data_IF_257194470252
#
_entry.id   IF_257194470252
#
_cell.length_a   1.000
_cell.length_b   1.000
_cell.length_c   1.000
_cell.angle_alpha   90.00
_cell.angle_beta   90.00
_cell.angle_gamma   90.00
#
_symmetry.space_group_name_H-M   'P 1'
#
loop_
_entity.id
_entity.type
_entity.pdbx_description
1 polymer ?
#
# COMPACT_ATOMS: atom_id res chain seq x y z
N UNK A 1 42.95 -80.72 24.24
CA UNK A 1 43.45 -80.49 25.18
C UNK A 1 44.09 -79.50 24.90
N UNK A 2 43.85 -78.20 25.72
CA UNK A 2 45.06 -77.67 26.18
C UNK A 2 45.66 -76.45 25.02
N UNK A 3 44.90 -75.69 24.45
CA UNK A 3 45.19 -74.05 25.10
C UNK A 3 46.42 -73.20 24.39
N UNK A 4 45.90 -72.18 24.04
CA UNK A 4 46.36 -70.65 24.69
C UNK A 4 47.62 -70.21 23.32
N UNK A 5 48.46 -69.09 22.79
CA UNK A 5 47.24 -68.22 22.95
C UNK A 5 48.32 -66.62 21.69
N UNK A 6 46.77 -65.43 21.58
CA UNK A 6 47.71 -64.43 20.96
C UNK A 6 48.78 -64.50 20.28
N UNK A 7 48.42 -63.18 19.09
CA UNK A 7 48.87 -62.63 17.78
C UNK A 7 50.37 -62.41 18.07
N UNK A 8 50.94 -61.96 16.73
CA UNK A 8 50.75 -60.87 16.33
C UNK A 8 51.70 -60.99 14.61
N UNK A 9 51.38 -59.42 13.94
CA UNK A 9 51.76 -59.08 12.76
C UNK A 9 51.99 -59.40 11.33
N UNK A 10 51.56 -58.45 10.83
CA UNK A 10 51.91 -57.96 9.38
C UNK A 10 50.95 -57.95 8.17
N UNK A 11 50.73 -57.48 7.28
CA UNK A 11 50.79 -57.00 6.10
C UNK A 11 49.37 -57.83 5.80
N UNK A 12 48.54 -57.00 4.41
CA UNK A 12 48.79 -55.94 3.43
C UNK A 12 47.41 -56.00 2.72
N UNK A 13 47.23 -54.68 2.43
CA UNK A 13 46.11 -54.39 0.53
C UNK A 13 45.19 -54.51 0.51
N UNK A 14 44.90 -53.46 0.45
CA UNK A 14 43.61 -53.14 -0.85
C UNK A 14 41.82 -53.88 -0.90
N UNK A 15 41.06 -53.39 -0.70
CA UNK A 15 40.09 -53.41 -1.43
C UNK A 15 39.01 -52.08 -0.87
N UNK A 16 38.36 -51.18 -1.57
CA UNK A 16 37.12 -50.70 -1.52
C UNK A 16 36.10 -50.78 -1.13
N UNK A 17 35.39 -49.78 -0.32
CA UNK A 17 34.29 -49.47 -0.70
C UNK A 17 33.97 -47.85 0.15
N UNK A 18 33.46 -46.97 -0.62
CA UNK A 18 33.49 -45.56 -0.45
C UNK A 18 31.94 -45.81 0.00
N UNK A 19 31.84 -45.91 1.11
CA UNK A 19 29.71 -45.82 1.40
C UNK A 19 29.79 -45.82 2.66
N UNK A 20 30.43 -44.73 3.25
CA UNK A 20 30.43 -44.61 4.89
C UNK A 20 30.13 -42.86 4.99
N UNK A 21 30.22 -41.88 4.52
CA UNK A 21 30.37 -40.84 4.91
C UNK A 21 29.08 -39.67 4.41
N UNK A 22 27.74 -39.90 4.48
CA UNK A 22 26.72 -38.93 4.06
C UNK A 22 25.47 -39.19 5.45
N UNK A 23 25.81 -39.15 6.70
CA UNK A 23 24.79 -39.06 7.90
C UNK A 23 25.64 -38.59 8.94
N UNK A 24 25.63 -36.82 8.75
CA UNK A 24 26.08 -36.23 10.03
C UNK A 24 26.42 -34.81 9.28
N UNK A 25 25.09 -34.20 8.95
CA UNK A 25 25.74 -32.72 8.48
C UNK A 25 23.81 -32.34 9.11
N UNK A 26 23.63 -31.84 10.29
CA UNK A 26 22.43 -32.23 10.88
C UNK A 26 22.32 -31.01 12.44
N UNK A 27 23.41 -30.35 12.53
CA UNK A 27 23.58 -29.94 13.73
C UNK A 27 24.86 -28.90 14.53
N UNK A 28 25.01 -28.35 13.07
CA UNK A 28 25.95 -26.90 13.59
C UNK A 28 26.03 -26.42 12.65
N UNK A 29 25.12 -25.52 12.34
CA UNK A 29 25.18 -23.67 11.27
C UNK A 29 23.77 -23.30 12.43
N UNK A 30 23.70 -23.05 13.56
CA UNK A 30 23.02 -22.22 14.51
C UNK A 30 23.61 -20.94 14.06
N UNK A 31 23.87 -20.15 12.90
CA UNK A 31 24.08 -18.82 13.00
C UNK A 31 24.19 -18.24 11.90
N UNK A 32 22.95 -17.57 11.03
CA UNK A 32 22.83 -16.45 10.11
C UNK A 32 21.61 -15.86 10.16
N UNK A 33 21.79 -15.04 10.09
CA UNK A 33 20.71 -13.79 10.08
C UNK A 33 19.70 -14.08 8.53
N UNK A 34 18.48 -14.27 8.35
CA UNK A 34 17.30 -14.24 7.83
C UNK A 34 17.00 -12.87 7.91
N UNK A 35 17.51 -11.95 7.04
CA UNK A 35 16.77 -11.14 6.24
C UNK A 35 15.35 -11.28 6.23
N UNK A 36 14.12 -10.91 6.38
CA UNK A 36 12.86 -11.05 6.43
C UNK A 36 12.54 -10.27 5.12
N UNK A 37 13.20 -10.87 4.08
CA UNK A 37 12.01 -10.23 2.64
C UNK A 37 10.64 -10.86 2.91
N UNK A 38 9.94 -9.53 3.12
CA UNK A 38 8.62 -10.26 2.96
C UNK A 38 8.29 -10.81 1.44
N UNK A 39 8.10 -12.36 1.96
CA UNK A 39 7.07 -13.01 0.63
C UNK A 39 5.99 -12.47 0.99
N UNK A 40 5.26 -11.72 -0.34
CA UNK A 40 4.51 -11.28 -0.12
C UNK A 40 3.38 -12.61 -0.76
N UNK A 41 2.62 -13.40 -0.27
CA UNK A 41 1.96 -14.15 -1.06
C UNK A 41 0.86 -14.08 -1.22
N UNK A 42 0.67 -13.96 -2.41
CA UNK A 42 -0.54 -13.57 -3.70
C UNK A 42 -2.10 -14.93 -2.98
N UNK A 43 -2.22 -14.40 -1.82
CA UNK A 43 -3.62 -14.25 -1.78
C UNK A 43 -4.28 -13.56 -2.42
N UNK A 44 -5.07 -14.63 -3.25
CA UNK A 44 -6.35 -13.88 -4.38
C UNK A 44 -7.62 -13.53 -3.36
N UNK A 45 -7.27 -12.27 -2.49
CA UNK A 45 -8.14 -11.90 -1.61
C UNK A 45 -8.59 -10.89 -1.42
N UNK A 46 -7.54 -9.67 -1.26
CA UNK A 46 -7.59 -8.88 -0.58
C UNK A 46 -6.73 -7.66 -1.26
N UNK A 47 -7.26 -7.54 -2.17
CA UNK A 47 -6.79 -6.26 -2.76
C UNK A 47 -7.37 -4.71 -2.65
N UNK A 48 -6.96 -3.79 -1.68
CA UNK A 48 -7.39 -2.47 -1.59
C UNK A 48 -6.69 -1.48 -2.24
N UNK A 49 -7.14 -0.56 -2.68
CA UNK A 49 -7.45 0.80 -3.05
C UNK A 49 -5.68 0.91 -2.15
N UNK A 50 -5.49 1.23 -0.88
CA UNK A 50 -5.32 1.83 0.10
C UNK A 50 -3.36 1.22 0.18
N UNK A 51 -3.59 -0.22 0.02
CA UNK A 51 -2.80 -1.11 0.03
C UNK A 51 -1.65 -0.84 -1.50
N UNK A 52 -2.28 -0.01 -2.03
CA UNK A 52 -1.89 -0.11 -3.74
C UNK A 52 -1.32 1.97 -3.46
N UNK A 53 -1.69 1.99 -3.03
CA UNK A 53 -1.01 3.66 -2.88
C UNK A 53 0.39 3.40 -1.96
N UNK A 54 0.22 2.43 -1.03
CA UNK A 54 1.37 1.99 -0.23
C UNK A 54 2.62 1.49 -1.32
N UNK A 55 1.98 0.70 -2.26
CA UNK A 55 2.95 -0.19 -3.55
C UNK A 55 3.25 1.33 -4.64
N UNK A 56 2.17 2.23 -4.51
CA UNK A 56 2.59 3.38 -5.21
C UNK A 56 3.63 4.44 -5.43
N UNK A 57 4.16 4.46 -3.94
CA UNK A 57 4.90 5.64 -3.14
C UNK A 57 5.78 5.93 -3.97
N UNK A 58 6.97 5.39 -4.30
CA UNK A 58 7.72 5.35 -5.17
C UNK A 58 7.90 5.92 -6.91
N UNK A 59 6.76 5.71 -7.15
CA UNK A 59 6.37 6.21 -8.30
C UNK A 59 5.47 7.08 -8.62
N UNK A 60 4.86 7.54 -7.71
CA UNK A 60 4.27 9.09 -7.37
C UNK A 60 5.21 10.13 -7.14
N UNK A 61 6.73 9.76 -6.72
CA UNK A 61 8.30 10.56 -5.80
C UNK A 61 8.50 10.62 -7.27
N UNK A 62 8.67 9.98 -8.00
CA UNK A 62 8.74 9.99 -9.47
C UNK A 62 8.09 11.37 -10.08
N UNK A 63 6.80 11.02 -10.12
CA UNK A 63 5.89 11.81 -10.83
C UNK A 63 6.16 13.29 -10.44
N UNK A 64 5.46 13.59 -9.01
CA UNK A 64 5.58 14.62 -8.17
C UNK A 64 7.25 15.11 -7.94
N UNK A 65 7.78 14.46 -7.57
CA UNK A 65 9.24 15.08 -7.07
C UNK A 65 9.43 15.73 -5.65
N UNK A 66 10.10 17.16 -6.04
CA UNK A 66 9.92 17.84 -4.32
C UNK A 66 8.42 18.59 -4.54
N UNK A 67 7.76 18.29 -5.42
CA UNK A 67 6.49 18.64 -5.21
C UNK A 67 5.48 17.48 -4.52
N UNK A 68 5.93 16.65 -3.99
CA UNK A 68 5.77 15.25 -2.73
C UNK A 68 6.15 15.86 -1.31
N UNK A 69 6.03 17.20 -1.14
CA UNK A 69 6.53 17.42 0.40
C UNK A 69 5.78 17.69 1.21
N UNK A 70 4.35 17.51 0.93
CA UNK A 70 3.21 17.52 2.21
C UNK A 70 2.14 16.99 1.80
N UNK A 71 1.95 15.64 2.12
CA UNK A 71 0.84 14.74 1.74
C UNK A 71 -0.29 14.46 2.66
N UNK A 72 -1.64 14.72 2.10
CA UNK A 72 -2.79 14.59 3.14
C UNK A 72 -3.10 13.03 2.61
N UNK A 73 -3.14 11.77 2.97
CA UNK A 73 -4.67 10.80 2.96
C UNK A 73 -5.23 10.78 3.63
N UNK A 74 -6.25 10.28 2.78
CA UNK A 74 -8.14 10.19 2.88
C UNK A 74 -8.55 9.25 2.18
N UNK A 75 -8.88 8.02 3.54
CA UNK A 75 -9.44 6.96 3.21
C UNK A 75 -9.28 5.88 4.39
N UNK A 76 -9.61 4.50 3.59
CA UNK A 76 -9.40 3.41 4.96
C UNK A 76 -8.41 2.84 5.16
N UNK A 77 -7.54 2.69 6.10
CA UNK A 77 -6.34 2.26 6.58
C UNK A 77 -5.12 3.52 6.32
N UNK A 78 -5.71 4.57 6.63
CA UNK A 78 -5.18 5.86 6.38
C UNK A 78 -3.82 5.92 7.52
N UNK A 79 -3.77 5.10 8.74
CA UNK A 79 -2.56 4.86 9.36
C UNK A 79 -1.32 4.48 8.78
N UNK A 80 -1.92 3.16 8.15
CA UNK A 80 -0.65 2.54 7.34
C UNK A 80 -0.03 3.15 6.26
N UNK A 81 -0.92 3.89 5.61
CA UNK A 81 -0.40 4.43 4.38
C UNK A 81 0.29 6.07 5.10
N UNK A 82 0.17 6.52 5.98
CA UNK A 82 0.72 8.07 6.41
C UNK A 82 2.06 7.44 7.31
N UNK A 83 2.25 5.98 8.01
CA UNK A 83 2.97 5.30 8.62
C UNK A 83 4.64 5.52 7.39
N UNK A 84 4.08 4.84 6.35
CA UNK A 84 4.89 4.64 4.86
C UNK A 84 5.36 6.10 4.20
N UNK A 85 4.45 6.85 4.23
CA UNK A 85 4.71 8.17 3.64
C UNK A 85 5.83 8.82 4.72
N UNK A 86 5.33 8.89 6.09
CA UNK A 86 6.76 9.73 7.17
C UNK A 86 8.15 8.99 6.63
N UNK A 87 8.10 7.95 6.18
CA UNK A 87 9.00 7.23 6.19
C UNK A 87 10.11 7.68 4.66
N UNK A 88 9.39 8.79 3.99
CA UNK A 88 10.17 9.22 3.23
C UNK A 88 10.67 10.54 3.39
N UNK A 89 11.79 10.93 2.64
CA UNK A 89 13.22 11.83 3.22
C UNK A 89 12.16 13.15 2.33
N UNK A 90 12.20 14.47 2.98
CA UNK A 90 11.76 15.54 2.43
C UNK A 90 9.96 15.31 2.69
N UNK A 91 9.33 14.57 3.14
CA UNK A 91 8.08 14.74 2.68
C UNK A 91 6.90 14.24 4.78
N UNK A 92 6.53 15.85 4.37
CA UNK A 92 5.51 15.65 5.75
C UNK A 92 4.23 15.17 5.41
N UNK A 93 3.39 13.86 6.03
CA UNK A 93 2.30 13.47 5.90
C UNK A 93 1.38 13.56 7.08
N UNK A 94 0.13 13.50 6.36
CA UNK A 94 -1.27 13.23 7.47
C UNK A 94 -2.06 12.58 7.02
N UNK A 95 -3.53 12.11 7.78
CA UNK A 95 -4.37 11.26 7.38
C UNK A 95 -5.45 11.67 7.91
N UNK A 96 -6.84 11.35 6.84
CA UNK A 96 -7.61 11.81 7.34
C UNK A 96 -8.71 10.48 6.97
N UNK A 97 -8.80 9.61 8.18
CA UNK A 97 -10.19 7.94 7.91
C UNK A 97 -11.02 8.30 8.25
N UNK A 98 -12.26 8.16 7.26
CA UNK A 98 -13.75 8.72 7.54
C UNK A 98 -14.25 7.84 7.97
N UNK A 99 -13.90 6.18 8.88
CA UNK A 99 -14.67 5.92 9.00
C UNK A 99 -14.25 5.37 10.89
N UNK A 100 -15.09 4.86 11.57
CA UNK A 100 -14.65 4.61 13.14
C UNK A 100 -13.10 3.92 13.05
N UNK A 101 -12.46 4.34 13.85
CA UNK A 101 -11.11 3.42 14.20
C UNK A 101 -11.14 2.56 15.35
N UNK A 102 -12.64 1.35 14.96
CA UNK A 102 -12.35 0.34 16.60
C UNK A 102 -11.26 -0.46 16.14
N UNK A 103 -10.64 -1.44 17.01
CA UNK A 103 -10.14 -2.55 17.50
C UNK A 103 -8.52 -1.88 16.45
N UNK A 104 -8.07 -0.83 16.49
CA UNK A 104 -6.66 -0.44 16.10
C UNK A 104 -5.28 -0.79 16.47
N UNK A 105 -3.83 -1.27 15.93
CA UNK A 105 -2.99 -1.40 16.73
C UNK A 105 -2.93 0.14 16.71
N UNK A 106 -1.81 -0.12 18.19
CA UNK A 106 -1.00 0.89 19.10
C UNK A 106 -0.32 2.04 17.77
N UNK A 107 0.05 1.67 17.40
CA UNK A 107 0.76 2.57 15.95
C UNK A 107 -0.41 3.80 15.53
N UNK A 108 -1.45 3.16 15.21
CA UNK A 108 -2.45 4.20 14.79
C UNK A 108 -3.18 5.08 15.90
N UNK A 109 -3.23 4.54 16.89
CA UNK A 109 -3.92 4.94 18.01
C UNK A 109 -2.56 6.21 18.51
N UNK A 110 -1.37 6.19 18.01
CA UNK A 110 -0.36 7.10 18.79
C UNK A 110 -0.13 7.75 17.09
N UNK A 111 -0.47 8.02 16.08
CA UNK A 111 -0.75 9.14 14.84
C UNK A 111 -1.99 9.51 15.11
N UNK A 112 -3.17 9.34 15.90
CA UNK A 112 -4.63 9.59 16.08
C UNK A 112 -4.22 10.90 17.64
N UNK A 113 -3.50 10.01 18.06
CA UNK A 113 -3.32 11.00 19.19
C UNK A 113 -2.22 11.78 19.05
N UNK A 114 -1.59 12.29 18.18
CA UNK A 114 -0.62 13.46 17.84
C UNK A 114 -1.23 14.01 17.29
N UNK A 115 -2.43 13.75 16.32
CA UNK A 115 -3.28 14.71 15.38
C UNK A 115 -3.04 14.77 14.18
N UNK A 116 -1.65 13.84 13.90
CA UNK A 116 -1.29 13.14 12.32
C UNK A 116 -2.50 12.79 11.99
N UNK A 117 -3.37 11.57 12.30
CA UNK A 117 -4.27 11.06 11.52
C UNK A 117 -5.83 11.68 12.47
N UNK A 118 -6.60 12.33 11.74
CA UNK A 118 -7.90 12.63 12.15
C UNK A 118 -8.90 11.63 11.81
N UNK A 119 -10.07 11.52 12.70
CA UNK A 119 -11.25 10.77 12.36
C UNK A 119 -11.97 12.27 11.98
N UNK A 120 -12.40 11.90 10.74
CA UNK A 120 -13.21 12.68 10.69
C UNK A 120 -14.27 12.41 8.99
N UNK A 121 -15.50 12.21 9.19
CA UNK A 121 -16.68 12.25 7.99
C UNK A 121 -16.46 12.93 6.85
N UNK A 122 -16.05 12.83 5.98
CA UNK A 122 -15.34 13.15 4.37
C UNK A 122 -16.92 13.86 3.44
N UNK A 123 -18.05 13.23 3.92
CA UNK A 123 -19.30 13.91 3.49
C UNK A 123 -19.47 15.60 3.86
N UNK A 124 -18.71 16.07 5.08
CA UNK A 124 -18.30 17.78 5.13
C UNK A 124 -17.17 18.12 4.97
N UNK A 125 -16.35 19.45 5.06
CA UNK A 125 -15.75 20.06 4.96
C UNK A 125 -14.55 19.71 5.86
N UNK A 126 -13.53 19.30 4.78
CA UNK A 126 -12.63 19.16 5.68
C UNK A 126 -11.81 20.23 6.91
N UNK A 127 -11.16 20.54 8.06
CA UNK A 127 -10.85 21.47 8.57
C UNK A 127 -9.80 22.28 8.36
N UNK A 128 -9.25 22.26 7.14
CA UNK A 128 -8.25 22.46 6.61
C UNK A 128 -8.40 23.62 5.40
N UNK A 129 -7.60 24.97 5.41
CA UNK A 129 -7.57 25.98 4.47
C UNK A 129 -7.13 25.55 3.48
N UNK A 130 -7.21 25.83 2.06
CA UNK A 130 -7.58 25.97 0.66
C UNK A 130 -5.58 26.02 0.40
N UNK A 131 -5.11 25.03 -0.46
CA UNK A 131 -3.97 24.56 -0.62
C UNK A 131 -3.26 24.46 0.47
N UNK A 132 -3.74 23.92 1.59
CA UNK A 132 -3.20 23.27 2.65
C UNK A 132 -1.91 21.97 2.55
N UNK A 133 -2.10 21.17 1.58
CA UNK A 133 -1.12 20.20 1.20
C UNK A 133 -0.88 20.13 -0.16
N UNK A 134 0.35 19.78 -0.63
CA UNK A 134 0.72 20.15 -2.16
C UNK A 134 0.34 18.53 -2.97
N UNK A 135 -0.07 17.26 -2.09
CA UNK A 135 -0.46 16.31 -2.82
C UNK A 135 -1.66 16.04 -1.57
N UNK A 136 -2.98 15.35 -2.64
CA UNK A 136 -4.10 15.34 -1.73
C UNK A 136 -3.99 13.50 -2.32
N UNK A 137 -3.75 12.02 -1.41
CA UNK A 137 -4.11 11.05 -2.24
C UNK A 137 -5.52 10.01 -1.68
N UNK A 138 -6.04 9.38 -1.95
CA UNK A 138 -7.58 9.08 -1.96
C UNK A 138 -7.96 8.51 -2.32
N UNK A 139 -7.98 6.46 -1.48
CA UNK A 139 -8.08 5.60 -1.74
C UNK A 139 -9.37 5.13 -1.09
N UNK A 140 -9.98 4.36 -1.68
CA UNK A 140 -11.18 3.25 -1.59
C UNK A 140 -12.40 4.14 -0.97
N UNK A 141 -12.41 5.78 -0.09
CA UNK A 141 -13.56 6.09 0.31
C UNK A 141 -14.65 6.46 -0.61
N UNK A 142 -13.87 6.94 -2.18
CA UNK A 142 -15.04 8.04 -2.68
C UNK A 142 -15.77 6.34 -3.27
N UNK A 143 -15.68 5.39 -3.66
CA UNK A 143 -16.30 4.21 -4.00
C UNK A 143 -17.81 4.03 -2.92
N UNK A 144 -17.28 4.14 -1.77
CA UNK A 144 -18.73 4.25 -1.24
C UNK A 144 -19.25 5.95 -0.85
N UNK A 145 -19.26 6.39 -1.84
CA UNK A 145 -19.89 7.80 -1.83
C UNK A 145 -21.36 7.75 -3.20
N UNK A 146 -22.09 8.18 -2.71
CA UNK A 146 -23.31 8.55 -3.67
C UNK A 146 -23.26 9.95 -4.59
N UNK A 147 -23.43 9.99 -5.73
CA UNK A 147 -23.02 11.14 -6.67
C UNK A 147 -23.03 12.49 -5.77
N UNK A 148 -24.50 12.69 -5.11
CA UNK A 148 -24.68 13.55 -4.39
C UNK A 148 -23.28 14.06 -3.38
N UNK A 149 -23.03 12.94 -2.94
CA UNK A 149 -22.04 13.53 -1.76
C UNK A 149 -20.58 13.69 -2.53
N UNK A 150 -20.28 12.49 -3.94
CA UNK A 150 -19.32 12.80 -4.42
C UNK A 150 -18.99 14.65 -5.27
N UNK A 151 -20.19 15.07 -5.49
CA UNK A 151 -20.33 16.66 -5.75
C UNK A 151 -19.88 17.64 -4.91
N UNK A 152 -19.92 17.30 -3.80
CA UNK A 152 -19.86 17.85 -2.63
C UNK A 152 -17.86 17.49 -1.74
N UNK A 153 -18.12 16.53 -2.17
CA UNK A 153 -16.58 15.62 -1.37
C UNK A 153 -15.73 15.65 -2.52
N UNK A 154 -15.66 15.75 -3.76
CA UNK A 154 -14.30 16.01 -4.41
C UNK A 154 -13.48 17.12 -5.05
N UNK A 155 -14.85 18.14 -4.94
CA UNK A 155 -14.37 19.98 -4.88
C UNK A 155 -13.34 20.12 -3.56
N UNK A 156 -13.62 20.26 -2.62
CA UNK A 156 -13.67 20.24 -1.06
C UNK A 156 -11.90 19.52 -1.03
N UNK A 157 -11.84 17.89 -1.56
CA UNK A 157 -10.78 17.52 -1.74
C UNK A 157 -9.38 18.35 -2.73
N UNK A 158 -10.34 18.99 -3.99
CA UNK A 158 -9.52 19.37 -4.59
C UNK A 158 -8.69 20.89 -4.17
N UNK A 159 -9.87 21.31 -3.35
CA UNK A 159 -9.98 22.90 -2.41
C UNK A 159 -8.09 22.47 -1.77
N UNK A 160 -7.91 21.77 -0.83
CA UNK A 160 -7.21 21.55 0.02
C UNK A 160 -5.64 21.24 -0.91
N UNK A 161 -5.68 20.61 -1.77
CA UNK A 161 -4.75 20.48 -2.36
C UNK A 161 -4.08 21.96 -3.26
N UNK A 162 -2.66 22.25 -3.50
CA UNK A 162 -2.05 22.88 -4.40
C UNK A 162 -1.56 22.35 -5.34
N UNK A 163 -1.01 21.17 -5.56
CA UNK A 163 -0.24 20.80 -6.89
C UNK A 163 -0.41 19.45 -7.30
N UNK A 164 -1.66 18.85 -6.35
CA UNK A 164 -1.89 17.50 -7.38
C UNK A 164 -3.13 16.76 -6.06
N UNK A 165 -4.22 16.20 -7.26
CA UNK A 165 -5.14 15.39 -6.48
C UNK A 165 -4.60 14.16 -7.07
N UNK A 166 -4.78 12.95 -6.14
CA UNK A 166 -4.61 11.62 -7.02
C UNK A 166 -5.61 10.73 -6.09
N UNK A 167 -6.76 10.34 -7.22
CA UNK A 167 -7.57 9.14 -6.65
C UNK A 167 -6.85 7.57 -7.10
N UNK A 168 -7.26 6.78 -6.33
CA UNK A 168 -7.34 5.32 -6.50
C UNK A 168 -8.57 4.67 -6.63
N UNK A 169 -8.75 4.31 -7.04
CA UNK A 169 -10.33 4.00 -7.02
C UNK A 169 -10.59 2.11 -7.69
N UNK A 170 -11.76 1.30 -7.20
CA UNK A 170 -11.47 0.30 -7.50
C UNK A 170 -12.19 -0.04 -8.41
N UNK A 171 -11.92 -1.14 -9.20
CA UNK A 171 -12.25 -1.45 -10.64
C UNK A 171 -13.50 -2.22 -10.66
N UNK A 172 -14.70 -2.00 -11.75
CA UNK A 172 -16.20 -2.99 -11.73
C UNK A 172 -15.43 -4.47 -11.84
N UNK A 173 -16.35 -5.56 -11.31
CA UNK A 173 -15.43 -6.93 -10.92
C UNK A 173 -14.56 -7.17 -10.43
N UNK A 174 -13.69 -6.16 -9.78
CA UNK A 174 -12.19 -7.07 -9.23
C UNK A 174 -12.78 -7.18 -7.43
N UNK A 175 -13.56 -6.67 -6.93
CA UNK A 175 -13.78 -6.53 -5.74
C UNK A 175 -15.27 -7.02 -5.45
N UNK A 176 -15.60 -7.92 -4.29
CA UNK A 176 -16.58 -8.55 -3.78
C UNK A 176 -17.03 -7.34 -2.49
N UNK A 177 -17.36 -6.81 -2.48
CA UNK A 177 -17.86 -6.56 -1.04
C UNK A 177 -17.87 -7.58 0.15
N UNK A 178 -16.81 -7.57 1.12
CA UNK A 178 -17.34 -8.55 2.45
C UNK A 178 -18.12 -7.87 2.93
N UNK A 179 -18.82 -9.22 4.10
CA UNK A 179 -19.74 -8.36 4.98
C UNK A 179 -18.95 -7.51 6.35
N UNK A 180 -18.20 -7.92 6.25
CA UNK A 180 -17.29 -7.24 7.15
C UNK A 180 -17.42 -5.66 7.16
N UNK A 181 -16.93 -5.31 5.74
CA UNK A 181 -16.86 -3.97 5.42
C UNK A 181 -18.14 -3.07 5.46
N UNK A 182 -19.33 -4.14 4.87
CA UNK A 182 -20.82 -3.23 5.42
C UNK A 182 -21.58 -2.81 6.32
N UNK A 183 -20.86 -3.84 7.64
CA UNK A 183 -20.85 -3.16 8.92
C UNK A 183 -20.19 -1.94 9.03
N UNK A 184 -19.05 -1.92 8.38
CA UNK A 184 -17.85 -0.52 8.88
C UNK A 184 -18.59 0.56 8.15
N UNK A 185 -18.87 0.39 6.89
CA UNK A 185 -19.51 1.62 6.02
C UNK A 185 -20.68 1.46 5.31
N UNK A 186 -21.55 0.97 6.30
CA UNK A 186 -22.78 1.15 6.14
C UNK A 186 -23.95 1.12 4.75
N UNK A 187 -22.41 0.59 3.56
CA UNK A 187 -23.47 0.71 2.15
C UNK A 187 -22.23 -0.33 1.54
N UNK A 188 -22.71 -1.23 0.47
CA UNK A 188 -21.27 -1.51 -0.76
C UNK A 188 -20.82 -0.11 -1.23
N UNK A 189 -19.47 -0.44 -1.63
CA UNK A 189 -18.88 0.31 -2.41
C UNK A 189 -19.69 0.32 -3.77
N UNK A 190 -19.46 1.09 -4.20
CA UNK A 190 -20.14 1.83 -6.02
C UNK A 190 -18.68 2.12 -6.92
N UNK A 191 -18.35 0.69 -7.03
CA UNK A 191 -17.08 0.96 -8.11
C UNK A 191 -17.52 1.41 -9.37
N UNK A 192 -16.94 2.31 -10.14
CA UNK A 192 -17.54 3.14 -11.00
C UNK A 192 -16.00 2.89 -12.43
N UNK A 193 -16.43 2.34 -13.95
CA UNK A 193 -15.76 2.59 -14.82
C UNK A 193 -14.76 3.63 -15.04
N UNK A 194 -13.95 3.43 -15.69
CA UNK A 194 -13.00 4.54 -15.78
C UNK A 194 -13.52 5.55 -16.66
N UNK A 195 -14.07 5.36 -17.72
CA UNK A 195 -14.76 6.18 -18.49
C UNK A 195 -15.97 6.94 -17.92
N UNK A 196 -16.45 6.61 -16.52
CA UNK A 196 -17.59 7.36 -15.80
C UNK A 196 -16.82 8.26 -14.97
N UNK A 197 -15.78 7.71 -14.29
CA UNK A 197 -15.06 8.65 -13.54
C UNK A 197 -14.65 10.08 -13.99
N UNK A 198 -13.67 9.80 -15.61
CA UNK A 198 -13.56 10.63 -16.37
C UNK A 198 -14.92 11.62 -16.77
N UNK A 199 -15.77 11.48 -17.26
CA UNK A 199 -17.11 11.80 -17.51
C UNK A 199 -17.85 12.81 -16.55
N UNK A 200 -17.27 12.19 -15.25
CA UNK A 200 -17.54 13.20 -13.63
C UNK A 200 -16.69 14.16 -13.12
N UNK A 201 -15.45 13.53 -13.83
CA UNK A 201 -14.45 14.97 -13.79
C UNK A 201 -14.54 15.76 -14.68
N UNK A 202 -14.58 15.69 -15.74
CA UNK A 202 -15.35 16.82 -16.63
C UNK A 202 -16.40 17.70 -16.30
N UNK A 203 -17.90 16.95 -15.94
CA UNK A 203 -18.80 17.44 -14.97
C UNK A 203 -18.82 18.89 -14.13
N UNK A 204 -17.73 18.32 -13.44
CA UNK A 204 -17.58 19.32 -12.44
C UNK A 204 -15.76 20.09 -12.63
N UNK A 205 -15.49 20.06 -13.26
CA UNK A 205 -14.27 21.24 -13.80
C UNK A 205 -13.09 20.72 -13.66
N UNK A 206 -13.12 19.49 -13.14
CA UNK A 206 -11.44 18.71 -12.27
C UNK A 206 -10.95 18.29 -13.79
N UNK A 207 -9.61 18.59 -13.86
CA UNK A 207 -8.99 18.11 -15.27
C UNK A 207 -7.96 17.37 -14.57
N UNK A 208 -7.67 16.86 -15.65
CA UNK A 208 -6.32 16.05 -15.78
C UNK A 208 -5.23 15.93 -15.26
N UNK A 209 -4.06 16.24 -14.55
CA UNK A 209 -3.00 16.18 -14.74
C UNK A 209 -1.96 15.43 -15.63
N UNK A 210 -2.04 15.85 -17.33
CA UNK A 210 -1.12 15.24 -18.04
C UNK A 210 0.05 15.31 -17.35
N UNK A 211 0.62 15.90 -17.09
CA UNK A 211 2.09 16.06 -17.29
C UNK A 211 2.60 15.01 -15.70
N UNK A 212 1.86 15.02 -14.75
CA UNK A 212 1.78 14.19 -13.87
C UNK A 212 1.31 12.23 -14.43
N UNK A 213 0.51 12.74 -15.04
CA UNK A 213 -0.12 10.31 -15.87
C UNK A 213 1.11 10.39 -16.62
N UNK A 214 2.23 11.37 -17.54
CA UNK A 214 3.14 11.32 -18.25
C UNK A 214 4.12 10.48 -17.43
N UNK A 215 4.74 11.21 -16.26
CA UNK A 215 5.94 10.61 -15.31
C UNK A 215 5.33 9.61 -14.83
N UNK A 216 4.22 9.38 -14.29
CA UNK A 216 4.07 7.91 -13.43
C UNK A 216 3.80 6.96 -14.36
N UNK A 217 3.30 7.10 -15.40
CA UNK A 217 3.24 5.98 -17.15
C UNK A 217 4.88 5.53 -16.98
N UNK A 218 5.59 6.08 -17.28
CA UNK A 218 7.18 6.42 -17.42
C UNK A 218 8.01 6.17 -16.24
N UNK A 219 7.41 6.20 -14.82
CA UNK A 219 7.99 5.41 -14.15
C UNK A 219 7.62 4.01 -13.96
N UNK A 220 6.39 3.35 -14.21
CA UNK A 220 5.29 2.76 -13.96
C UNK A 220 6.28 1.55 -14.83
N UNK A 221 6.07 1.50 -16.20
CA UNK A 221 6.66 0.94 -16.93
C UNK A 221 8.15 0.51 -17.21
N UNK A 222 9.02 0.93 -16.21
CA UNK A 222 9.95 0.72 -16.27
C UNK A 222 10.11 -0.53 -14.97
N UNK A 223 9.08 -0.52 -14.30
CA UNK A 223 9.31 -1.60 -12.94
C UNK A 223 8.26 -2.84 -13.29
N UNK A 224 7.96 -2.84 -14.39
CA UNK A 224 6.43 -3.96 -15.14
C UNK A 224 5.55 -4.08 -13.72
N UNK A 225 5.30 -2.60 -13.02
CA UNK A 225 4.55 -2.05 -11.92
C UNK A 225 2.66 -2.25 -12.78
N UNK A 226 1.75 -2.68 -12.53
CA UNK A 226 0.40 -2.80 -12.99
C UNK A 226 -0.40 -2.28 -11.67
N UNK A 227 -1.05 -1.52 -11.32
CA UNK A 227 -1.70 -1.08 -10.51
C UNK A 227 -3.16 -1.84 -10.66
N UNK A 228 -3.67 -2.19 -9.93
CA UNK A 228 -4.71 -3.07 -9.97
C UNK A 228 -6.18 -1.91 -9.02
N UNK A 229 -6.24 -0.59 -8.76
CA UNK A 229 -6.72 0.22 -9.17
C UNK A 229 -6.58 1.13 -10.13
N UNK A 230 -7.52 1.87 -10.45
CA UNK A 230 -7.47 3.02 -11.24
C UNK A 230 -7.32 3.97 -10.59
N UNK A 231 -6.02 4.92 -11.25
CA UNK A 231 -5.60 5.71 -10.91
C UNK A 231 -5.66 7.14 -11.36
N UNK A 232 -6.23 8.22 -11.06
CA UNK A 232 -6.21 9.70 -11.65
C UNK A 232 -5.73 10.48 -11.17
N UNK A 233 -4.79 11.25 -11.77
CA UNK A 233 -4.12 12.55 -11.43
C UNK A 233 -4.87 13.59 -11.94
N UNK A 234 -5.54 14.29 -11.03
CA UNK A 234 -6.03 15.65 -11.36
C UNK A 234 -5.35 16.77 -10.79
N UNK A 235 -5.47 17.92 -11.35
CA UNK A 235 -5.07 19.17 -10.83
C UNK A 235 -6.42 19.87 -10.01
N UNK A 236 -5.35 20.67 -8.87
CA UNK A 236 -6.36 21.10 -7.90
C UNK A 236 -7.35 22.35 -8.94
N UNK A 237 -8.03 22.74 -8.14
CA UNK A 237 -8.80 24.13 -8.46
C UNK A 237 -7.99 25.31 -8.28
N UNK A 238 -8.04 26.19 -9.23
CA UNK A 238 -6.56 27.24 -9.53
C UNK A 238 -7.49 28.40 -8.55
#
# INVERSE_FOLDING_TARGET
MVAVVEHNSQGNIFENDLQGAILLIGYAYSGSGKFRGEAVSRIEGDYTCSLEVQRAIPFLKKAYGDRMHKVLHVGPDTCSVVSKLLKEEDTEAWGVEPYDIEDVEESCKSLVGKGIVRVADIKYPLPYRPKSFSLVIVSDALDYLSSKYLNKTLPELARVASDGLIIFAGTPGHQKAKVAELSKFGRPPKMRSSSWWIRFFDQISLKENVTAVKKFEQATSKSSYLPACQVFHLNPFH
#
